data_IF_406365870591
#
_entry.id   IF_406365870591
#
_cell.length_a   1.000
_cell.length_b   1.000
_cell.length_c   1.000
_cell.angle_alpha   90.00
_cell.angle_beta   90.00
_cell.angle_gamma   90.00
#
_symmetry.space_group_name_H-M   'P 1'
#
loop_
_entity.id
_entity.type
_entity.pdbx_description
1 polymer ?
#
# COMPACT_ATOMS: atom_id res chain seq x y z
N UNK A 1 -21.70 3.88 1.92
CA UNK A 1 -21.01 4.98 2.16
C UNK A 1 -20.78 3.85 3.31
N UNK A 2 -18.96 4.05 3.64
CA UNK A 2 -18.14 3.07 4.79
C UNK A 2 -17.61 4.08 5.59
N UNK A 3 -17.97 5.71 6.07
CA UNK A 3 -16.98 6.18 6.90
C UNK A 3 -17.14 6.15 8.35
N UNK A 4 -16.44 6.05 9.38
CA UNK A 4 -16.58 6.22 10.35
C UNK A 4 -17.86 6.81 11.11
N UNK A 5 -18.61 7.95 10.09
CA UNK A 5 -19.51 8.34 10.51
C UNK A 5 -21.23 7.22 10.12
N UNK A 6 -20.87 6.50 9.44
CA UNK A 6 -21.90 5.30 8.99
C UNK A 6 -21.64 4.53 10.32
N UNK A 7 -20.80 4.03 10.72
CA UNK A 7 -20.78 3.09 12.13
C UNK A 7 -20.69 3.47 13.61
N UNK A 8 -20.76 4.93 13.78
CA UNK A 8 -20.57 6.02 14.56
C UNK A 8 -21.22 6.96 15.13
N UNK A 9 -22.50 7.09 14.50
CA UNK A 9 -22.86 8.42 14.59
C UNK A 9 -22.59 9.00 15.66
N UNK A 10 -23.23 8.27 16.73
CA UNK A 10 -23.49 9.04 18.17
C UNK A 10 -22.02 9.59 18.94
N UNK A 11 -20.99 9.76 18.41
CA UNK A 11 -19.89 10.21 18.42
C UNK A 11 -19.86 11.92 17.86
N UNK A 12 -20.74 12.07 16.64
CA UNK A 12 -20.16 13.35 15.72
C UNK A 12 -20.39 14.55 16.49
N UNK A 13 -20.99 15.00 18.01
CA UNK A 13 -20.50 16.25 18.59
C UNK A 13 -19.35 16.01 19.17
N UNK A 14 -18.74 14.58 19.52
CA UNK A 14 -17.66 14.78 20.69
C UNK A 14 -16.37 14.95 19.18
N UNK A 15 -16.65 14.33 18.02
CA UNK A 15 -15.89 14.57 16.85
C UNK A 15 -15.58 16.12 16.66
N UNK A 16 -16.56 16.56 16.33
CA UNK A 16 -17.03 18.31 15.87
C UNK A 16 -16.02 19.18 17.03
N UNK A 17 -15.65 18.52 18.07
CA UNK A 17 -15.42 19.74 19.32
C UNK A 17 -13.83 19.33 19.60
N UNK A 18 -13.10 18.02 18.90
CA UNK A 18 -12.04 17.33 18.84
C UNK A 18 -10.70 18.21 18.73
N UNK A 19 -10.94 19.06 17.41
CA UNK A 19 -9.76 20.18 17.34
C UNK A 19 -9.35 21.19 18.16
N UNK A 20 -10.85 21.87 19.05
CA UNK A 20 -10.77 22.48 20.18
C UNK A 20 -10.06 22.27 21.30
N UNK A 21 -10.18 20.97 21.67
CA UNK A 21 -9.27 20.30 22.66
C UNK A 21 -8.45 19.97 22.77
N UNK A 22 -7.58 19.61 23.86
CA UNK A 22 -6.42 18.89 23.96
C UNK A 22 -6.48 17.41 23.35
N UNK A 23 -5.87 17.08 22.29
CA UNK A 23 -4.31 17.00 21.91
C UNK A 23 -4.99 18.26 20.57
N UNK A 24 -5.98 18.17 19.45
CA UNK A 24 -5.97 18.49 18.76
C UNK A 24 -5.51 20.34 18.45
N UNK A 25 -6.02 21.32 19.28
CA UNK A 25 -5.83 22.40 19.90
C UNK A 25 -4.36 22.89 19.75
N UNK A 26 -3.89 21.63 20.37
CA UNK A 26 -2.21 22.12 20.85
C UNK A 26 -1.39 21.64 19.33
N UNK A 27 -1.92 20.24 18.32
CA UNK A 27 -1.37 19.89 17.08
C UNK A 27 -1.47 21.03 15.94
N UNK A 28 -2.74 21.72 15.71
CA UNK A 28 -3.05 22.07 14.81
C UNK A 28 -2.17 23.66 14.21
N UNK A 29 -1.53 24.39 15.40
CA UNK A 29 -0.65 25.86 14.79
C UNK A 29 0.45 25.09 14.56
N UNK A 30 0.58 23.91 14.38
CA UNK A 30 1.88 22.98 14.36
C UNK A 30 1.87 21.64 13.31
N UNK A 31 0.73 21.87 12.46
CA UNK A 31 0.40 20.68 11.61
C UNK A 31 1.01 20.31 10.63
N UNK A 32 2.00 21.37 9.96
CA UNK A 32 2.37 20.70 8.99
C UNK A 32 3.92 19.96 9.20
N UNK A 33 4.36 20.55 10.77
CA UNK A 33 5.77 19.76 11.37
C UNK A 33 5.31 18.05 12.01
N UNK A 34 4.28 18.22 11.91
CA UNK A 34 3.52 16.79 12.86
C UNK A 34 3.14 16.28 11.48
N UNK A 35 2.67 16.44 10.69
CA UNK A 35 2.52 16.20 9.09
C UNK A 35 4.25 15.34 8.03
N UNK A 36 5.30 16.48 8.97
CA UNK A 36 6.49 15.77 8.42
C UNK A 36 6.90 14.87 9.16
N UNK A 37 6.92 14.85 10.41
CA UNK A 37 7.09 13.50 11.36
C UNK A 37 6.48 12.02 10.90
N UNK A 38 4.93 12.39 10.70
CA UNK A 38 3.96 11.05 9.94
C UNK A 38 4.94 10.90 8.79
N UNK A 39 5.17 11.52 7.98
CA UNK A 39 5.66 10.90 6.34
C UNK A 39 7.01 10.42 6.87
N UNK A 40 7.63 11.44 7.39
CA UNK A 40 9.17 10.65 7.82
C UNK A 40 9.16 9.28 8.38
N UNK A 41 7.72 8.45 9.53
CA UNK A 41 7.41 7.69 9.81
C UNK A 41 6.84 6.53 8.70
N UNK A 42 6.43 6.93 7.90
CA UNK A 42 6.09 6.28 6.65
C UNK A 42 7.03 5.84 5.99
N UNK A 43 7.75 7.05 5.35
CA UNK A 43 9.45 6.24 4.66
C UNK A 43 10.36 5.25 5.52
N UNK A 44 10.54 5.34 6.73
CA UNK A 44 10.95 4.22 7.95
C UNK A 44 10.49 3.41 7.42
N UNK A 45 9.05 3.18 7.61
CA UNK A 45 8.45 1.68 7.90
C UNK A 45 8.90 1.28 6.32
N UNK A 46 8.29 2.38 4.79
CA UNK A 46 8.22 1.90 3.75
C UNK A 46 9.63 1.24 3.46
N UNK A 47 10.62 1.90 3.86
CA UNK A 47 11.76 1.52 3.57
C UNK A 47 12.14 0.11 4.08
N UNK A 48 12.22 -0.17 4.96
CA UNK A 48 12.26 -1.24 6.22
C UNK A 48 11.55 -2.84 5.46
N UNK A 49 10.22 -2.32 5.86
CA UNK A 49 9.78 -2.82 4.99
C UNK A 49 9.54 -3.62 3.36
N UNK A 50 10.04 -2.58 2.51
CA UNK A 50 10.50 -3.04 1.45
C UNK A 50 11.97 -4.17 1.06
N UNK A 51 13.08 -3.37 1.55
CA UNK A 51 14.07 -3.98 2.40
C UNK A 51 13.63 -5.80 2.48
N UNK A 52 13.31 -5.55 3.62
CA UNK A 52 12.77 -6.70 4.27
C UNK A 52 12.24 -7.96 3.25
N UNK A 53 11.38 -7.86 2.54
CA UNK A 53 10.21 -7.88 1.57
C UNK A 53 10.88 -8.30 0.45
N UNK A 54 11.87 -7.68 0.10
CA UNK A 54 12.76 -7.73 -1.32
C UNK A 54 13.98 -8.89 -1.37
N UNK A 55 14.31 -8.92 0.29
CA UNK A 55 15.17 -9.75 0.72
C UNK A 55 14.41 -11.16 0.88
N UNK A 56 13.53 -11.38 1.35
CA UNK A 56 12.09 -12.29 1.04
C UNK A 56 12.13 -13.42 -0.55
N UNK A 57 11.64 -12.23 -0.92
CA UNK A 57 11.44 -12.36 -2.39
C UNK A 57 13.11 -13.41 -3.07
N UNK A 58 13.87 -12.70 -2.86
CA UNK A 58 15.63 -12.90 -3.32
C UNK A 58 16.04 -11.76 -4.07
N UNK A 59 15.89 -10.94 -3.86
CA UNK A 59 16.17 -9.62 -4.37
C UNK A 59 16.48 -8.58 -3.21
N UNK A 60 17.60 -7.63 -3.55
CA UNK A 60 18.12 -6.55 -3.12
C UNK A 60 19.46 -7.27 -2.22
N UNK A 61 19.48 -7.28 -0.79
CA UNK A 61 20.89 -7.68 0.01
C UNK A 61 20.46 -9.45 0.21
N UNK A 62 21.44 -9.24 -0.80
CA UNK A 62 21.25 -11.31 -0.72
C UNK A 62 22.40 -12.08 -0.55
N UNK A 63 23.94 -10.70 -0.04
CA UNK A 63 24.78 -11.77 0.88
C UNK A 63 24.78 -12.24 2.36
N UNK A 64 23.61 -11.37 2.74
CA UNK A 64 23.07 -11.46 4.10
C UNK A 64 21.91 -12.29 4.04
N UNK A 65 21.93 -13.31 5.11
CA UNK A 65 20.63 -14.33 5.51
C UNK A 65 19.69 -13.45 5.90
N UNK A 66 18.17 -13.37 5.30
CA UNK A 66 17.03 -12.75 6.06
C UNK A 66 17.05 -12.84 7.39
N UNK A 67 17.71 -13.39 8.35
CA UNK A 67 17.27 -12.97 9.55
C UNK A 67 18.47 -12.28 10.35
N UNK A 68 19.37 -12.02 9.15
CA UNK A 68 20.13 -10.35 9.60
C UNK A 68 19.86 -9.01 9.18
N UNK A 69 19.55 -9.34 8.01
CA UNK A 69 18.50 -8.12 7.21
C UNK A 69 17.17 -7.60 8.41
N UNK A 70 16.43 -8.55 9.31
CA UNK A 70 15.59 -8.36 9.82
C UNK A 70 16.32 -7.54 10.95
N UNK A 71 17.28 -8.06 11.66
CA UNK A 71 17.90 -7.80 13.25
C UNK A 71 18.07 -6.14 12.66
N UNK A 72 18.70 -6.20 11.35
CA UNK A 72 19.36 -4.75 11.18
C UNK A 72 17.94 -3.23 11.49
N UNK A 73 16.75 -3.96 10.41
CA UNK A 73 15.42 -3.50 10.39
C UNK A 73 14.58 -3.23 11.58
N UNK A 74 14.42 -4.19 12.28
CA UNK A 74 13.74 -4.14 13.42
C UNK A 74 13.11 -2.92 14.16
N UNK A 75 14.31 -2.94 14.84
CA UNK A 75 14.50 -1.22 15.41
C UNK A 75 14.07 -0.10 14.45
N UNK A 76 14.36 0.06 13.46
CA UNK A 76 13.57 1.42 12.62
C UNK A 76 12.18 0.82 12.05
N UNK A 77 11.97 -0.39 11.84
CA UNK A 77 10.50 -1.03 11.62
C UNK A 77 9.82 -0.48 12.68
N UNK A 78 10.38 -0.61 14.51
CA UNK A 78 9.14 -0.51 15.21
C UNK A 78 9.31 0.90 15.65
N UNK A 79 10.29 2.02 15.54
CA UNK A 79 10.41 3.10 15.50
C UNK A 79 9.17 3.67 14.56
N UNK A 80 9.34 3.69 13.78
CA UNK A 80 8.37 4.13 12.23
C UNK A 80 7.20 3.78 12.56
N UNK A 81 6.53 2.79 12.89
CA UNK A 81 5.31 2.06 13.62
C UNK A 81 4.81 2.80 14.35
N UNK A 82 6.01 3.05 15.74
CA UNK A 82 5.64 3.94 16.54
C UNK A 82 5.16 5.07 16.34
N UNK A 83 6.00 5.95 15.55
CA UNK A 83 5.90 7.07 14.77
C UNK A 83 4.62 7.45 14.29
N UNK A 84 4.31 6.32 13.14
CA UNK A 84 3.21 6.97 12.14
C UNK A 84 1.65 6.78 13.30
N UNK A 85 1.44 5.96 14.05
CA UNK A 85 0.53 5.50 15.17
C UNK A 85 -0.06 6.64 16.34
N UNK A 86 1.03 7.14 16.62
CA UNK A 86 1.39 8.50 17.70
C UNK A 86 1.25 10.02 17.03
N UNK A 87 1.66 10.44 15.50
CA UNK A 87 1.64 11.15 15.04
C UNK A 87 0.26 11.44 14.26
N UNK A 88 -0.09 10.00 14.20
CA UNK A 88 -1.45 9.31 13.18
C UNK A 88 -2.20 10.11 13.91
N UNK A 89 -2.64 10.04 14.97
CA UNK A 89 -3.76 10.69 16.37
C UNK A 89 -3.45 11.57 16.66
N UNK A 90 -2.54 12.18 16.58
CA UNK A 90 -1.93 13.67 16.77
C UNK A 90 -2.57 14.31 15.87
N UNK A 91 -2.52 14.31 14.67
CA UNK A 91 -3.01 14.75 13.13
C UNK A 91 -3.99 15.04 13.19
N UNK A 92 -4.62 13.03 13.58
CA UNK A 92 -5.84 12.77 13.23
C UNK A 92 -7.08 13.89 14.30
N UNK A 93 -6.95 14.50 15.34
CA UNK A 93 -7.41 15.32 16.65
C UNK A 93 -7.86 16.48 15.70
N UNK A 94 -6.67 16.99 15.38
CA UNK A 94 -6.28 18.70 14.42
C UNK A 94 -7.11 18.69 13.47
N UNK A 95 -7.69 17.27 12.85
CA UNK A 95 -8.73 17.27 11.71
C UNK A 95 -9.90 16.62 11.85
N UNK A 96 -10.36 16.03 12.63
CA UNK A 96 -11.45 15.11 13.04
C UNK A 96 -12.49 14.84 11.90
N UNK A 97 -13.34 15.71 11.89
CA UNK A 97 -14.96 15.69 10.80
C UNK A 97 -13.98 15.76 9.97
N UNK A 98 -12.97 15.75 9.05
CA UNK A 98 -12.45 15.66 7.98
C UNK A 98 -12.43 13.39 7.96
N UNK A 99 -11.85 13.22 8.71
CA UNK A 99 -11.09 12.12 8.93
C UNK A 99 -13.11 10.94 9.09
N UNK A 100 -13.65 11.75 9.91
CA UNK A 100 -14.56 10.75 10.19
C UNK A 100 -15.77 10.87 9.25
N UNK A 101 -15.88 11.77 8.01
CA UNK A 101 -16.69 11.77 7.06
C UNK A 101 -15.86 10.96 5.70
N UNK A 102 -14.57 10.56 5.56
CA UNK A 102 -13.70 9.64 4.69
C UNK A 102 -13.83 8.31 4.88
N UNK A 103 -14.10 7.56 3.82
CA UNK A 103 -13.69 6.34 3.31
C UNK A 103 -12.83 6.22 2.89
N UNK A 104 -11.92 6.91 2.71
CA UNK A 104 -10.50 6.78 2.58
C UNK A 104 -9.81 6.52 3.52
N UNK A 105 -10.34 7.44 4.81
CA UNK A 105 -9.79 7.05 5.97
C UNK A 105 -9.87 5.59 6.63
N UNK A 106 -11.24 5.50 6.40
CA UNK A 106 -11.23 3.66 6.45
C UNK A 106 -10.47 2.80 5.68
N UNK A 107 -10.23 3.06 4.52
CA UNK A 107 -9.98 2.08 4.04
C UNK A 107 -8.24 2.30 4.48
N UNK A 108 -7.45 3.38 4.60
CA UNK A 108 -6.32 3.67 5.04
C UNK A 108 -6.35 2.83 6.56
N UNK A 109 -7.02 2.96 7.52
CA UNK A 109 -6.96 1.91 8.52
C UNK A 109 -7.22 0.19 8.16
N UNK A 110 -8.30 0.47 7.73
CA UNK A 110 -8.27 -0.96 7.41
C UNK A 110 -6.66 -1.45 7.02
N UNK A 111 -6.22 -0.87 5.66
CA UNK A 111 -4.81 -0.78 5.12
C UNK A 111 -3.62 -1.03 5.73
N UNK A 112 -3.96 -0.35 7.10
CA UNK A 112 -2.74 0.08 7.80
C UNK A 112 -2.55 -1.24 8.76
N UNK A 113 -4.03 -2.07 9.24
CA UNK A 113 -3.87 -2.86 10.25
C UNK A 113 -3.24 -4.30 9.63
N UNK A 114 -3.97 -4.76 8.49
CA UNK A 114 -3.50 -5.94 7.45
C UNK A 114 -2.16 -5.35 7.08
N UNK A 115 -1.53 -4.54 7.18
CA UNK A 115 0.06 -4.28 6.71
C UNK A 115 1.01 -4.71 7.98
N UNK A 116 0.04 -4.05 9.06
CA UNK A 116 0.90 -4.14 10.50
C UNK A 116 0.79 -5.75 10.43
N UNK A 117 -0.52 -6.70 10.25
CA UNK A 117 -0.79 -8.14 10.25
C UNK A 117 0.32 -9.05 9.64
N UNK A 118 0.70 -7.90 8.30
CA UNK A 118 1.13 -9.26 7.43
C UNK A 118 3.00 -8.89 7.91
N UNK A 119 3.13 -8.28 8.02
CA UNK A 119 4.77 -7.20 8.53
C UNK A 119 4.76 -8.28 9.65
N UNK A 120 4.13 -7.94 10.81
CA UNK A 120 4.76 -8.92 12.41
C UNK A 120 4.32 -10.40 12.14
N UNK A 121 3.19 -10.65 12.12
CA UNK A 121 2.29 -11.88 11.30
C UNK A 121 3.18 -13.27 10.50
N UNK A 122 3.58 -12.16 9.75
CA UNK A 122 4.19 -13.70 8.45
C UNK A 122 5.71 -13.14 8.28
N UNK A 123 5.97 -11.68 7.61
CA UNK A 123 7.31 -11.18 6.96
C UNK A 123 8.06 -11.15 8.08
N UNK A 124 8.37 -10.70 9.44
CA UNK A 124 9.19 -10.68 10.16
C UNK A 124 9.36 -12.51 11.22
N UNK A 125 8.44 -13.34 10.99
CA UNK A 125 8.47 -14.28 11.60
C UNK A 125 9.28 -15.26 10.53
N UNK A 126 9.01 -15.13 9.23
CA UNK A 126 9.44 -15.80 7.95
C UNK A 126 11.08 -15.79 7.55
N UNK A 127 11.32 -14.28 7.69
CA UNK A 127 12.90 -13.78 7.97
C UNK A 127 13.39 -14.39 9.02
N UNK A 128 13.08 -13.95 10.24
CA UNK A 128 13.73 -14.84 11.82
C UNK A 128 14.16 -16.25 11.44
N UNK A 129 12.92 -17.45 10.21
CA UNK A 129 13.20 -18.68 9.44
C UNK A 129 14.00 -19.14 8.45
N UNK A 130 14.91 -18.31 8.52
CA UNK A 130 15.62 -18.14 6.77
C UNK A 130 14.53 -18.33 5.53
N UNK A 131 13.36 -17.39 5.91
CA UNK A 131 12.75 -17.91 4.72
C UNK A 131 11.48 -19.18 4.85
N UNK A 132 11.40 -19.64 6.05
CA UNK A 132 10.53 -20.73 6.27
C UNK A 132 9.15 -20.02 6.95
N UNK A 133 8.45 -20.77 6.45
CA UNK A 133 6.76 -20.18 7.09
C UNK A 133 6.13 -20.76 8.22
N UNK A 134 5.81 -20.72 9.36
CA UNK A 134 5.71 -21.29 10.26
C UNK A 134 4.24 -21.75 10.46
N UNK A 135 4.13 -22.65 11.52
CA UNK A 135 3.36 -23.69 10.75
C UNK A 135 1.67 -22.27 11.53
N UNK A 136 1.73 -21.40 11.87
CA UNK A 136 0.46 -20.13 12.26
C UNK A 136 0.99 -19.36 11.65
N UNK A 137 1.91 -19.15 10.33
CA UNK A 137 1.92 -18.11 9.25
C UNK A 137 0.74 -18.39 8.37
N UNK A 138 -0.15 -19.49 8.22
CA UNK A 138 -1.39 -19.37 7.12
C UNK A 138 -2.36 -18.64 7.63
N UNK A 139 -2.43 -18.66 9.58
CA UNK A 139 -3.40 -17.89 9.67
C UNK A 139 -3.36 -16.30 9.62
N UNK A 140 -2.15 -16.07 9.88
CA UNK A 140 -1.50 -14.67 9.52
C UNK A 140 -1.78 -13.94 8.84
N UNK A 141 -1.35 -14.85 7.37
CA UNK A 141 -1.69 -14.56 5.83
C UNK A 141 -3.13 -14.44 5.42
N UNK A 142 -4.16 -15.47 5.93
CA UNK A 142 -5.22 -15.34 5.35
C UNK A 142 -6.02 -14.16 6.65
N UNK A 143 -5.48 -13.83 7.45
CA UNK A 143 -6.27 -12.51 8.54
C UNK A 143 -6.13 -11.35 7.70
N UNK A 144 -4.70 -11.25 7.43
CA UNK A 144 -4.06 -9.66 6.92
C UNK A 144 -4.71 -9.71 5.59
N UNK A 145 -3.92 -10.53 4.50
CA UNK A 145 -5.16 -10.51 3.12
C UNK A 145 -6.57 -10.60 3.11
N UNK A 146 -7.34 -10.75 3.90
CA UNK A 146 -8.63 -10.61 4.59
C UNK A 146 -9.06 -9.14 5.13
N UNK A 147 -8.29 -8.55 5.70
CA UNK A 147 -8.37 -7.31 6.29
C UNK A 147 -7.84 -6.14 5.11
N UNK A 148 -6.87 -6.69 4.19
CA UNK A 148 -6.79 -6.01 2.80
C UNK A 148 -7.60 -6.34 2.19
N UNK A 149 -8.25 -6.88 1.84
CA UNK A 149 -9.46 -7.23 0.97
C UNK A 149 -10.40 -6.02 1.43
N UNK A 150 -10.70 -6.13 2.29
CA UNK A 150 -11.66 -4.81 2.63
C UNK A 150 -11.22 -4.07 2.66
N UNK A 151 -10.28 -3.78 2.88
CA UNK A 151 -9.64 -2.07 2.53
C UNK A 151 -9.72 -1.53 1.05
N UNK A 152 -9.62 -2.65 -0.13
CA UNK A 152 -9.13 -2.15 -1.09
C UNK A 152 -10.76 -2.30 -1.61
N UNK A 153 -11.53 -3.06 -1.49
CA UNK A 153 -13.07 -2.94 -1.02
C UNK A 153 -13.73 -1.62 -1.00
N UNK A 154 -13.18 -1.00 0.14
CA UNK A 154 -13.79 -0.14 0.61
C UNK A 154 -13.10 1.18 -0.12
N UNK A 155 -11.87 0.79 -0.16
CA UNK A 155 -11.22 1.91 -1.08
C UNK A 155 -11.78 2.46 -2.69
N UNK A 156 -12.26 1.21 -3.38
CA UNK A 156 -12.81 1.14 -4.61
C UNK A 156 -14.28 1.98 -4.57
N UNK A 157 -15.17 1.60 -3.78
CA UNK A 157 -16.59 2.37 -3.66
C UNK A 157 -16.07 4.07 -3.24
N UNK A 158 -15.02 4.32 -2.68
CA UNK A 158 -14.53 5.60 -1.99
C UNK A 158 -14.72 6.72 -3.30
N UNK A 159 -14.88 7.92 -2.89
CA UNK A 159 -14.79 9.08 -3.74
C UNK A 159 -13.65 9.36 -4.18
N UNK A 160 -13.76 10.07 -5.82
CA UNK A 160 -12.48 10.37 -6.57
C UNK A 160 -11.40 9.36 -7.24
N UNK A 161 -11.70 8.02 -6.34
CA UNK A 161 -10.54 7.26 -6.84
C UNK A 161 -10.10 7.27 -8.14
N UNK A 162 -10.23 7.56 -9.13
CA UNK A 162 -9.80 7.35 -10.99
C UNK A 162 -8.88 8.44 -10.87
N UNK A 163 -8.17 9.39 -10.28
CA UNK A 163 -7.56 10.50 -10.77
C UNK A 163 -5.91 10.25 -10.12
N UNK A 164 -5.95 9.63 -9.12
CA UNK A 164 -4.98 9.12 -7.93
C UNK A 164 -4.44 7.84 -8.19
N UNK A 165 -4.82 7.03 -8.78
CA UNK A 165 -5.24 5.28 -8.79
C UNK A 165 -3.78 5.00 -10.27
N UNK A 166 -3.62 6.37 -10.77
CA UNK A 166 -2.60 6.54 -11.93
C UNK A 166 -0.79 6.34 -10.93
N UNK A 167 -1.42 7.11 -10.23
CA UNK A 167 0.49 7.04 -9.24
C UNK A 167 0.46 5.51 -8.49
N UNK A 168 -0.53 5.21 -8.53
CA UNK A 168 -0.51 3.89 -7.64
C UNK A 168 0.29 2.59 -8.79
N UNK A 169 -1.07 2.38 -9.46
CA UNK A 169 -0.65 1.57 -10.94
C UNK A 169 0.52 1.31 -11.66
N UNK A 170 1.21 3.09 -11.60
CA UNK A 170 2.75 3.40 -11.99
C UNK A 170 4.12 2.94 -11.20
N UNK A 171 3.76 3.05 -9.99
CA UNK A 171 4.52 2.74 -9.24
C UNK A 171 4.54 1.38 -8.67
N UNK A 172 3.43 0.24 -8.70
CA UNK A 172 3.45 -1.12 -8.71
C UNK A 172 4.18 -1.83 -10.47
N UNK A 173 3.78 -0.53 -10.93
CA UNK A 173 4.67 -1.77 -12.26
C UNK A 173 6.10 -1.28 -12.03
N UNK A 174 6.74 -0.11 -11.91
CA UNK A 174 8.10 -0.24 -11.79
C UNK A 174 8.56 -0.96 -10.45
N UNK A 175 7.94 -1.39 -9.40
CA UNK A 175 8.88 -2.11 -8.74
C UNK A 175 8.64 -3.80 -9.42
N UNK A 176 7.75 -3.77 -9.99
CA UNK A 176 7.59 -5.40 -10.98
C UNK A 176 8.63 -5.32 -11.95
N UNK A 177 8.93 -4.11 -13.05
CA UNK A 177 9.88 -3.86 -13.76
C UNK A 177 11.51 -4.18 -12.95
N UNK A 178 11.54 -3.17 -11.97
CA UNK A 178 12.79 -3.59 -10.80
C UNK A 178 12.84 -5.22 -10.75
N UNK A 179 12.09 -6.22 -10.33
CA UNK A 179 12.32 -7.50 -10.06
C UNK A 179 12.48 -8.11 -10.85
N UNK A 180 11.94 -7.73 -12.11
CA UNK A 180 11.68 -8.97 -13.55
C UNK A 180 13.33 -8.68 -14.04
N UNK A 181 13.78 -10.23 -14.50
CA UNK A 181 15.04 -10.82 -15.30
C UNK A 181 15.19 -10.88 -16.49
N UNK A 182 15.99 -10.41 -17.36
CA UNK A 182 16.26 -11.04 -18.43
C UNK A 182 15.42 -11.12 -19.76
N UNK A 183 15.03 -11.71 -20.43
CA UNK A 183 14.12 -11.24 -21.94
C UNK A 183 12.93 -11.19 -20.92
N UNK A 184 12.62 -11.15 -20.12
CA UNK A 184 11.16 -11.28 -19.10
C UNK A 184 11.07 -9.88 -18.91
N UNK A 185 12.19 -8.95 -18.42
CA UNK A 185 12.28 -7.61 -18.01
C UNK A 185 11.79 -6.89 -19.56
N UNK A 186 12.45 -7.31 -20.54
CA UNK A 186 12.36 -6.34 -21.90
C UNK A 186 10.64 -6.83 -22.21
N UNK A 187 10.46 -7.83 -22.17
CA UNK A 187 9.10 -8.06 -22.76
C UNK A 187 7.84 -7.07 -22.05
N UNK A 188 8.13 -7.37 -20.35
CA UNK A 188 7.30 -6.54 -19.66
C UNK A 188 7.72 -4.99 -19.72
N UNK A 189 8.77 -4.60 -19.91
CA UNK A 189 8.92 -3.15 -20.19
C UNK A 189 8.36 -2.52 -21.59
N UNK A 190 8.45 -3.64 -22.55
CA UNK A 190 7.68 -3.05 -23.95
C UNK A 190 6.00 -3.46 -23.92
N UNK A 191 5.86 -3.96 -22.82
CA UNK A 191 4.49 -4.05 -22.82
C UNK A 191 4.05 -2.79 -21.93
N UNK A 192 4.42 -2.26 -21.09
CA UNK A 192 4.15 -0.82 -20.03
C UNK A 192 4.12 0.19 -21.17
N UNK A 193 5.05 -0.10 -21.97
CA UNK A 193 5.49 1.36 -23.01
C UNK A 193 4.09 1.15 -23.81
N UNK A 194 3.42 -0.09 -24.49
CA UNK A 194 2.68 -0.30 -25.50
C UNK A 194 1.29 0.40 -24.46
N UNK A 195 0.91 0.12 -23.14
CA UNK A 195 -0.14 0.38 -22.48
C UNK A 195 0.12 2.23 -22.18
N UNK A 196 1.10 2.19 -21.56
CA UNK A 196 1.32 3.73 -21.63
C UNK A 196 0.94 4.92 -23.14
N UNK A 197 1.68 4.26 -24.64
CA UNK A 197 1.40 5.25 -25.72
C UNK A 197 -0.18 4.72 -25.98
N UNK A 198 -0.90 3.49 -25.57
CA UNK A 198 -2.34 3.45 -25.52
C UNK A 198 -3.10 4.65 -24.68
N UNK A 199 -2.72 4.88 -23.19
CA UNK A 199 -3.19 5.76 -22.28
C UNK A 199 -3.25 6.93 -23.09
N UNK A 200 -1.82 7.49 -23.72
CA UNK A 200 -1.65 8.73 -24.12
C UNK A 200 -2.77 8.91 -25.32
N UNK A 201 -2.89 8.07 -25.74
CA UNK A 201 -3.53 8.37 -27.35
C UNK A 201 -5.10 8.77 -26.81
N UNK A 202 -5.52 7.44 -25.85
CA UNK A 202 -6.68 7.60 -25.89
C UNK A 202 -7.17 9.12 -25.03
N UNK A 203 -6.05 9.40 -24.42
CA UNK A 203 -6.45 10.94 -23.56
C UNK A 203 -6.28 12.30 -24.59
N UNK A 204 -4.95 12.15 -25.65
CA UNK A 204 -4.77 13.56 -26.72
C UNK A 204 -5.25 13.18 -27.74
N UNK A 205 -5.85 12.00 -28.00
CA UNK A 205 -5.81 11.78 -29.57
C UNK A 205 -7.80 11.21 -30.09
N UNK A 206 -7.73 9.91 -28.87
CA UNK A 206 -9.51 9.37 -29.05
C UNK A 206 -10.17 10.20 -28.76
N UNK A 207 -10.39 10.68 -27.31
CA UNK A 207 -11.40 11.16 -26.72
C UNK A 207 -10.82 12.77 -26.31
N UNK A 208 -12.00 13.57 -26.48
CA UNK A 208 -11.66 15.04 -26.19
C UNK A 208 -11.33 15.02 -24.59
N UNK A 209 -11.11 16.00 -24.15
CA UNK A 209 -10.98 16.13 -22.60
C UNK A 209 -11.66 16.42 -21.55
N UNK A 210 -12.86 17.04 -22.08
CA UNK A 210 -14.21 17.42 -21.93
C UNK A 210 -15.43 16.34 -22.19
N UNK A 211 -14.71 14.99 -22.50
CA UNK A 211 -16.05 13.98 -22.70
C UNK A 211 -15.44 12.82 -21.55
N UNK A 212 -15.78 13.10 -20.91
CA UNK A 212 -16.01 12.09 -19.36
C UNK A 212 -16.67 11.32 -18.99
N UNK A 213 -17.87 10.83 -20.45
CA UNK A 213 -18.56 9.81 -20.44
C UNK A 213 -17.89 8.75 -21.20
N UNK A 214 -17.11 9.06 -21.99
CA UNK A 214 -15.65 8.05 -22.44
C UNK A 214 -14.89 7.89 -21.76
N UNK A 215 -14.08 8.70 -21.20
CA UNK A 215 -12.55 8.81 -20.56
C UNK A 215 -13.15 7.94 -19.22
N UNK A 216 -13.79 7.98 -18.76
CA UNK A 216 -14.44 7.17 -17.44
C UNK A 216 -14.06 5.90 -17.64
N UNK A 217 -14.87 5.59 -18.20
CA UNK A 217 -15.09 4.10 -18.74
C UNK A 217 -13.66 2.87 -19.28
N UNK A 218 -13.13 4.21 -20.80
CA UNK A 218 -11.50 3.65 -20.98
C UNK A 218 -10.77 4.08 -19.90
N UNK A 219 -10.28 5.10 -18.82
CA UNK A 219 -9.58 4.65 -18.10
C UNK A 219 -9.72 3.76 -16.83
N UNK A 220 -11.00 3.06 -16.31
CA UNK A 220 -11.26 2.27 -15.68
C UNK A 220 -10.68 1.18 -16.42
N UNK A 221 -10.78 0.58 -17.54
CA UNK A 221 -10.13 -0.67 -18.42
C UNK A 221 -9.24 -0.40 -18.62
N UNK A 222 -8.36 0.95 -18.82
CA UNK A 222 -7.24 1.02 -18.75
C UNK A 222 -6.19 0.72 -17.70
N UNK A 223 -6.86 1.11 -16.34
CA UNK A 223 -6.12 0.35 -15.12
C UNK A 223 -6.34 -1.02 -14.77
N UNK A 224 -7.43 -1.92 -15.50
CA UNK A 224 -7.97 -3.05 -15.07
C UNK A 224 -6.39 -3.52 -16.37
N UNK A 225 -6.62 -3.30 -17.23
CA UNK A 225 -5.45 -3.83 -18.24
C UNK A 225 -4.20 -3.66 -17.40
N UNK A 226 -3.49 -2.90 -17.24
CA UNK A 226 -2.28 -2.18 -16.31
C UNK A 226 -2.18 -3.36 -14.95
N UNK A 227 -3.37 -3.65 -14.55
CA UNK A 227 -2.97 -4.29 -12.89
C UNK A 227 -3.16 -6.09 -13.58
N UNK A 228 -4.06 -6.41 -14.66
CA UNK A 228 -3.66 -7.81 -15.31
C UNK A 228 -2.33 -8.02 -16.20
N UNK A 229 -1.61 -6.61 -16.62
CA UNK A 229 -0.17 -7.23 -16.82
C UNK A 229 0.38 -7.36 -15.50
N UNK A 230 0.75 -6.48 -14.71
CA UNK A 230 1.17 -6.62 -13.24
C UNK A 230 1.17 -7.50 -12.53
N UNK A 231 0.02 -8.01 -12.40
CA UNK A 231 0.06 -9.61 -11.42
C UNK A 231 0.28 -10.27 -12.25
N UNK A 232 -0.10 -10.53 -13.83
CA UNK A 232 0.43 -11.94 -14.55
C UNK A 232 2.02 -11.51 -14.50
N UNK A 233 2.65 -10.80 -14.73
CA UNK A 233 4.20 -10.22 -15.09
C UNK A 233 4.64 -11.02 -13.29
N UNK A 234 3.95 -10.65 -12.29
CA UNK A 234 4.77 -10.65 -10.77
C UNK A 234 4.06 -12.86 -11.04
N UNK A 235 3.14 -13.37 -10.88
CA UNK A 235 2.82 -14.31 -10.83
C UNK A 235 3.72 -15.17 -11.64
N UNK A 236 3.95 -15.09 -13.02
CA UNK A 236 5.00 -15.65 -13.90
C UNK A 236 6.14 -16.13 -13.03
N UNK A 237 6.41 -14.55 -12.81
CA UNK A 237 7.85 -14.33 -11.80
C UNK A 237 8.14 -15.40 -10.51
N UNK A 238 6.75 -15.14 -9.69
CA UNK A 238 6.79 -16.30 -8.20
C UNK A 238 7.02 -17.72 -8.60
N UNK A 239 6.40 -18.01 -10.44
CA UNK A 239 6.61 -19.59 -9.91
C UNK A 239 7.86 -20.23 -10.68
N UNK A 240 8.49 -19.13 -11.40
CA UNK A 240 9.79 -19.61 -12.37
C UNK A 240 10.38 -19.46 -11.59
N UNK A 241 10.69 -18.53 -10.22
CA UNK A 241 12.06 -18.02 -9.13
C UNK A 241 11.38 -19.22 -8.90
N UNK A 242 10.51 -19.91 -7.90
CA UNK A 242 10.35 -20.60 -6.86
C UNK A 242 10.82 -21.76 -7.21
N UNK A 243 10.79 -22.35 -8.81
CA UNK A 243 11.62 -23.80 -9.10
C UNK A 243 12.98 -23.49 -9.01
N UNK A 244 13.44 -22.03 -8.89
CA UNK A 244 15.22 -21.88 -9.35
C UNK A 244 16.01 -21.56 -7.95
N UNK A 245 15.07 -21.27 -7.22
CA UNK A 245 15.70 -20.67 -5.89
C UNK A 245 15.95 -21.31 -4.18
N UNK A 246 14.88 -22.45 -4.86
CA UNK A 246 14.89 -23.49 -3.22
C UNK A 246 13.98 -23.07 -1.97
N UNK A 247 13.58 -21.61 -2.21
CA UNK A 247 12.40 -20.95 -1.47
C UNK A 247 11.24 -21.28 -1.75
N UNK A 248 10.19 -21.06 -0.77
CA UNK A 248 8.41 -21.62 -0.52
C UNK A 248 7.97 -20.31 -2.11
N UNK A 249 7.51 -21.06 -3.08
CA UNK A 249 6.49 -19.99 -3.65
C UNK A 249 5.48 -19.33 -2.52
N UNK A 250 4.79 -19.73 -1.49
CA UNK A 250 3.92 -19.27 -0.44
C UNK A 250 4.87 -17.75 -0.12
N UNK A 251 6.30 -17.77 0.43
CA UNK A 251 6.98 -16.95 0.93
C UNK A 251 7.14 -15.65 0.03
N UNK A 252 7.33 -16.01 -1.37
CA UNK A 252 7.36 -14.74 -2.22
C UNK A 252 6.00 -14.10 -2.37
N UNK A 253 4.94 -14.92 -2.61
CA UNK A 253 3.64 -14.43 -2.51
C UNK A 253 3.44 -13.68 -1.92
N UNK A 254 3.59 -13.82 -0.19
CA UNK A 254 3.09 -13.02 0.63
C UNK A 254 4.27 -12.32 0.84
N UNK A 255 5.49 -11.89 0.51
CA UNK A 255 6.38 -10.76 0.56
C UNK A 255 5.46 -9.73 -0.73
N UNK A 256 6.02 -10.04 -1.67
CA UNK A 256 4.77 -9.34 -2.83
C UNK A 256 3.37 -8.82 -2.15
N UNK A 257 2.70 -9.74 -1.39
CA UNK A 257 1.76 -8.89 -0.95
C UNK A 257 1.90 -7.86 0.73
N UNK A 258 2.63 -8.28 1.11
CA UNK A 258 3.68 -7.58 2.05
C UNK A 258 3.89 -5.56 1.55
N UNK A 259 4.95 -6.26 0.69
CA UNK A 259 5.10 -4.68 -0.36
C UNK A 259 3.59 -3.89 -0.84
N UNK A 260 2.96 -4.94 -1.42
CA UNK A 260 1.53 -4.20 -1.87
C UNK A 260 0.63 -3.39 -1.09
N UNK A 261 0.22 -4.22 -0.07
CA UNK A 261 -0.17 -3.66 1.46
C UNK A 261 -0.26 -2.53 1.81
N UNK A 262 1.25 -1.86 1.80
CA UNK A 262 2.17 -1.03 2.48
C UNK A 262 2.05 0.41 1.32
N UNK A 263 2.04 0.13 -0.33
CA UNK A 263 2.28 0.87 -1.37
C UNK A 263 0.59 1.12 -1.19
N UNK A 264 -0.14 0.42 -1.04
CA UNK A 264 -1.79 1.01 -1.59
C UNK A 264 -2.15 1.71 -0.20
N UNK A 265 -1.92 1.39 1.23
CA UNK A 265 -2.08 1.87 1.97
C UNK A 265 -1.46 3.55 2.29
N UNK A 266 -0.14 3.47 1.81
CA UNK A 266 0.53 4.46 2.35
C UNK A 266 -0.33 5.90 1.21
N UNK A 267 -0.19 5.48 -0.60
CA UNK A 267 -0.83 5.91 -1.49
C UNK A 267 -2.84 6.18 -0.88
N UNK A 268 -3.45 5.76 -0.27
CA UNK A 268 -4.91 6.17 0.51
C UNK A 268 -4.49 7.22 0.87
N UNK A 269 -3.71 7.46 1.78
CA UNK A 269 -4.04 9.27 2.06
C UNK A 269 -3.98 10.36 1.32
N UNK A 270 -3.63 10.21 0.08
CA UNK A 270 -4.08 11.06 -0.96
C UNK A 270 -5.34 11.19 -0.93
N UNK A 271 -6.13 10.51 -0.82
CA UNK A 271 -7.71 10.83 -1.41
C UNK A 271 -8.72 11.19 0.56
N UNK A 272 -7.77 11.15 1.59
CA UNK A 272 -7.92 11.87 2.67
C UNK A 272 -8.16 13.08 2.23
N UNK A 273 -7.41 13.59 1.74
CA UNK A 273 -6.99 15.27 0.97
C UNK A 273 -8.08 15.77 0.37
N UNK A 274 -9.04 14.77 -0.12
CA UNK A 274 -9.84 15.18 -1.46
C UNK A 274 -11.73 15.05 -0.65
N UNK A 275 -11.41 14.24 -0.16
CA UNK A 275 -12.82 14.42 0.89
C UNK A 275 -12.85 15.48 1.97
#
# INVERSE_FOLDING_TARGET
>A
MIAPQDFLPQIADWVANLDDVFPGSWVKPYFAQWEVVHLLSLALIGGTTLLLNLRLIGFGLNDEPPSAVRRAVLPWLNLGVAGILVTGVLIGTSNPERLYTSEAFTAKMLGLAAALILTYGVSLPAARAEGRLSRGAGLWAALGLAVFGVSLSVFAVANLVNPGLWHLVIAAALLVLFVTRGRMRIAYLLGLLGLMTTQVAIHHVIYRPDDYANLDPANKAMIGMYLAWILAAAAIQIVRDGSASGRSVAVKALAYAGILVWVVTAAAGRWIAFA
#
